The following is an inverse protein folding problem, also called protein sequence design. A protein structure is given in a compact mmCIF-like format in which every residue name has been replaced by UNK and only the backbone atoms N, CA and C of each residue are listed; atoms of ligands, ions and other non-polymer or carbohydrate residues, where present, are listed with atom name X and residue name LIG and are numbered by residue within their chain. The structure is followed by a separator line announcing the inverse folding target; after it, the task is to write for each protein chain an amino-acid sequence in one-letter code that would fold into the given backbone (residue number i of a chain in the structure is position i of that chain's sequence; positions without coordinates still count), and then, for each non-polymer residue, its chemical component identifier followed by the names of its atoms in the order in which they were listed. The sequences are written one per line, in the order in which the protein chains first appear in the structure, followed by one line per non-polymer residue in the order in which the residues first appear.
data_IF_293101070725
#
_entry.id   IF_293101070725
#
_cell.length_a   1.000
_cell.length_b   1.000
_cell.length_c   1.000
_cell.angle_alpha   90.00
_cell.angle_beta   90.00
_cell.angle_gamma   90.00
#
_symmetry.space_group_name_H-M   'P 1'
#
loop_
_entity.id
_entity.type
_entity.pdbx_description
1 polymer ?
#
# COMPACT_ATOMS: atom_id res chain seq x y z
N UNK A 1 13.93 2.07 8.00
CA UNK A 1 12.95 1.28 8.42
C UNK A 1 12.29 1.28 9.65
N UNK A 2 10.51 1.54 9.44
CA UNK A 2 9.12 1.89 10.24
C UNK A 2 8.55 0.69 10.51
N UNK A 3 8.46 0.20 11.62
CA UNK A 3 7.41 -0.47 11.98
C UNK A 3 6.06 -0.03 11.80
N UNK A 4 5.51 -1.27 10.99
CA UNK A 4 3.93 -1.04 10.51
C UNK A 4 2.82 -1.90 11.19
N UNK A 5 2.31 -1.11 12.21
CA UNK A 5 0.90 -1.72 12.69
C UNK A 5 -0.02 -2.22 12.14
N UNK A 6 -1.45 -2.76 12.03
CA UNK A 6 -2.15 -2.72 11.65
C UNK A 6 -3.19 -1.03 11.41
N UNK A 7 -3.10 -0.21 12.11
CA UNK A 7 -3.45 0.98 11.98
C UNK A 7 -2.94 1.83 11.11
N UNK A 8 -1.47 1.58 10.98
CA UNK A 8 -0.74 2.39 9.75
C UNK A 8 -0.42 1.77 8.32
N UNK A 9 -0.73 0.58 8.45
CA UNK A 9 -1.21 -0.29 6.93
C UNK A 9 -1.92 0.29 5.95
N UNK A 10 -3.23 0.77 6.55
CA UNK A 10 -4.20 1.39 5.57
C UNK A 10 -3.73 2.65 5.10
N UNK A 11 -3.10 3.80 5.98
CA UNK A 11 -2.47 5.16 5.17
C UNK A 11 -1.47 5.02 3.97
N UNK A 12 -0.98 3.74 4.58
CA UNK A 12 0.32 3.47 3.02
C UNK A 12 0.01 2.36 2.42
N UNK A 13 -1.09 1.98 2.53
CA UNK A 13 -1.71 1.33 0.96
C UNK A 13 -2.26 2.49 -0.05
N UNK A 14 -2.80 3.31 1.18
CA UNK A 14 -3.94 4.62 0.32
C UNK A 14 -2.62 5.53 -0.40
N UNK A 15 -1.63 6.00 0.49
CA UNK A 15 -0.57 6.55 -0.28
C UNK A 15 0.18 5.84 -1.44
N UNK A 16 0.54 4.56 -1.36
CA UNK A 16 2.06 3.77 -1.73
C UNK A 16 0.98 3.18 -3.15
N UNK A 17 -0.01 3.52 -3.20
CA UNK A 17 -0.91 2.77 -4.53
C UNK A 17 -1.98 4.21 -4.98
N UNK A 18 -1.36 5.58 -4.51
CA UNK A 18 -1.56 6.61 -5.04
C UNK A 18 -3.37 6.73 -5.33
N UNK A 19 -4.20 6.22 -4.32
CA UNK A 19 -5.70 6.30 -4.24
C UNK A 19 -6.24 7.47 -4.83
N UNK A 20 -5.47 8.42 -4.09
CA UNK A 20 -6.25 9.78 -4.05
C UNK A 20 -5.75 10.37 -5.08
N UNK A 21 -6.36 11.41 -5.71
CA UNK A 21 -6.11 12.48 -6.87
C UNK A 21 -5.36 13.77 -6.09
N UNK A 22 -6.06 13.45 -4.80
CA UNK A 22 -4.83 14.86 -3.89
C UNK A 22 -4.55 14.94 -2.94
N UNK A 23 -3.23 15.53 -2.80
CA UNK A 23 -2.07 14.99 -1.88
C UNK A 23 -1.83 16.28 -1.06
N UNK A 24 -1.63 15.80 0.19
CA UNK A 24 -1.24 17.18 1.38
C UNK A 24 0.26 17.36 1.19
N UNK A 25 0.96 16.00 0.33
CA UNK A 25 2.61 16.40 0.35
C UNK A 25 2.72 17.51 -0.81
N UNK A 26 3.02 18.14 -1.19
CA UNK A 26 3.03 19.32 -2.75
C UNK A 26 4.36 18.49 -3.47
N UNK A 27 5.01 17.90 -2.78
CA UNK A 27 6.47 17.35 -3.96
C UNK A 27 5.86 16.00 -4.64
N UNK A 28 4.48 15.60 -4.68
CA UNK A 28 4.20 14.79 -5.42
C UNK A 28 3.64 15.14 -6.99
N UNK A 29 4.25 14.84 -7.68
CA UNK A 29 3.95 15.13 -9.06
C UNK A 29 2.81 14.31 -10.07
N UNK A 30 1.45 14.54 -9.38
CA UNK A 30 0.36 13.84 -9.74
C UNK A 30 0.79 12.99 -11.60
N UNK A 31 1.30 14.05 -12.27
CA UNK A 31 1.09 13.70 -13.96
C UNK A 31 2.35 12.40 -13.83
N UNK A 32 3.09 12.57 -13.46
CA UNK A 32 4.06 11.15 -12.99
C UNK A 32 3.31 10.24 -12.17
N UNK A 33 2.56 9.74 -11.68
CA UNK A 33 1.82 8.34 -10.73
C UNK A 33 2.10 7.15 -11.52
N UNK A 34 1.29 7.77 -13.06
CA UNK A 34 1.33 6.01 -13.61
C UNK A 34 2.79 5.56 -14.36
N UNK A 35 4.02 5.95 -13.70
CA UNK A 35 5.28 5.93 -13.87
C UNK A 35 5.42 4.95 -12.93
N UNK A 36 4.49 5.29 -11.81
CA UNK A 36 5.04 4.04 -10.75
C UNK A 36 4.56 2.45 -10.98
N UNK A 37 5.27 1.40 -10.23
CA UNK A 37 5.39 0.54 -10.54
C UNK A 37 5.57 -0.35 -9.34
N UNK A 38 4.81 -1.59 -8.99
CA UNK A 38 5.27 -2.52 -8.21
C UNK A 38 5.49 -3.68 -8.79
N UNK A 39 6.27 -4.25 -7.66
CA UNK A 39 7.03 -5.35 -8.13
C UNK A 39 7.13 -6.72 -7.77
N UNK A 40 6.05 -6.94 -6.58
CA UNK A 40 5.78 -8.22 -6.38
C UNK A 40 4.12 -8.16 -7.06
N UNK A 41 3.98 -9.81 -7.29
CA UNK A 41 2.46 -9.93 -8.00
C UNK A 41 1.49 -10.09 -7.20
N UNK A 42 1.24 -9.00 -6.17
CA UNK A 42 0.44 -8.68 -5.49
C UNK A 42 -0.89 -8.29 -5.90
N UNK A 43 -2.33 -8.93 -5.52
CA UNK A 43 -3.48 -8.04 -5.92
C UNK A 43 -3.41 -6.63 -5.48
N UNK A 44 -3.48 -5.39 -6.11
CA UNK A 44 -3.56 -4.34 -6.05
C UNK A 44 -5.09 -4.08 -5.18
N UNK A 45 -6.15 -4.74 -5.52
CA UNK A 45 -7.43 -4.50 -5.05
C UNK A 45 -7.20 -5.12 -3.29
N UNK A 46 -6.00 -5.76 -2.99
CA UNK A 46 -6.19 -6.14 -1.33
C UNK A 46 -5.11 -5.29 -0.93
N UNK A 47 -5.65 -5.00 0.33
CA UNK A 47 -5.42 -3.88 1.33
C UNK A 47 -3.88 -4.89 2.32
N UNK A 48 -2.70 -3.96 2.34
CA UNK A 48 -1.75 -4.82 2.78
C UNK A 48 -2.09 -4.83 4.28
N UNK A 49 -2.57 -4.79 5.06
CA UNK A 49 -3.19 -5.08 6.37
C UNK A 49 -3.97 -6.32 6.05
N UNK A 50 -5.17 -6.91 4.71
CA UNK A 50 -5.49 -7.55 4.60
C UNK A 50 -4.93 -8.82 3.94
N UNK A 51 -3.88 -8.78 3.22
CA UNK A 51 -2.95 -9.84 2.63
C UNK A 51 -2.08 -10.42 3.67
N UNK A 52 -1.57 -9.76 4.38
CA UNK A 52 -0.26 -9.87 5.40
C UNK A 52 -0.83 -10.53 6.55
N UNK A 53 -2.24 -10.08 6.91
CA UNK A 53 -2.84 -11.00 7.97
C UNK A 53 -3.91 -12.84 7.47
N UNK A 54 -3.92 -12.41 6.17
CA UNK A 54 -3.98 -13.56 5.38
C UNK A 54 -2.88 -14.89 4.98
N UNK A 55 -1.55 -13.94 4.59
CA UNK A 55 -0.68 -14.52 4.46
C UNK A 55 -0.46 -15.48 6.18
N UNK A 56 -0.60 -14.58 7.26
CA UNK A 56 0.04 -15.45 8.46
C UNK A 56 -0.94 -16.66 8.84
N UNK A 57 -1.99 -16.58 8.49
CA UNK A 57 -3.29 -17.75 8.40
C UNK A 57 -3.01 -18.82 7.58
N UNK A 58 -1.66 -18.66 6.73
CA UNK A 58 -1.69 -19.97 5.89
C UNK A 58 -0.55 -20.40 6.46
N UNK A 59 0.10 -19.80 7.07
CA UNK A 59 1.36 -19.88 7.77
C UNK A 59 1.53 -21.17 9.08
N UNK A 60 0.68 -21.19 9.62
CA UNK A 60 0.33 -21.33 11.36
C UNK A 60 -0.79 -22.36 10.99
N UNK A 61 -1.31 -22.54 10.17
CA UNK A 61 -2.16 -23.89 9.54
C UNK A 61 -1.57 -24.96 9.05
#
# INVERSE_FOLDING_TARGET
MQKMKAGNLGGAYKHNERVFETHSNKDIDTSRSHLNYELTGRDRSVSYERQIKGSLLTVVG
#
